data_IF_436063469804
#
_entry.id   IF_436063469804
#
_cell.length_a   1.000
_cell.length_b   1.000
_cell.length_c   1.000
_cell.angle_alpha   90.00
_cell.angle_beta   90.00
_cell.angle_gamma   90.00
#
_symmetry.space_group_name_H-M   'P 1'
#
loop_
_entity.id
_entity.type
_entity.pdbx_description
1 polymer ?
#
# COMPACT_ATOMS: atom_id res chain seq x y z
N UNK A 1 -16.86 1.15 19.86
CA UNK A 1 -16.46 0.50 18.26
C UNK A 1 -14.90 0.69 18.32
N UNK A 2 -14.29 -0.67 18.21
CA UNK A 2 -13.55 -1.17 18.58
C UNK A 2 -12.59 -0.87 17.42
N UNK A 3 -11.62 -0.42 17.08
CA UNK A 3 -11.04 0.23 15.77
C UNK A 3 -9.77 -0.85 15.72
N UNK A 4 -9.86 -1.49 14.85
CA UNK A 4 -8.56 -2.51 14.48
C UNK A 4 -7.93 -2.11 14.17
N UNK A 5 -6.73 -1.41 15.18
CA UNK A 5 -5.33 -1.63 15.48
C UNK A 5 -4.43 -0.63 14.68
N UNK A 6 -4.82 -0.32 13.48
CA UNK A 6 -4.38 -0.32 12.32
C UNK A 6 -4.47 1.80 11.95
N UNK A 7 -3.38 2.67 11.98
CA UNK A 7 -3.67 4.15 11.52
C UNK A 7 -2.89 3.80 10.28
N UNK A 8 -4.10 4.66 9.62
CA UNK A 8 -4.12 4.78 7.52
C UNK A 8 -2.42 5.83 7.51
N UNK A 9 -1.57 5.10 7.54
CA UNK A 9 -0.41 6.36 6.54
C UNK A 9 -0.23 6.03 5.25
N UNK A 10 0.05 7.22 4.62
CA UNK A 10 0.18 7.26 2.95
C UNK A 10 1.83 7.44 2.91
N UNK A 11 1.76 6.99 1.66
CA UNK A 11 3.56 7.20 1.32
C UNK A 11 3.85 8.90 0.95
N UNK A 12 5.12 9.25 1.04
CA UNK A 12 5.20 10.62 0.79
C UNK A 12 5.28 10.76 -0.22
N UNK A 13 4.72 12.32 -0.19
CA UNK A 13 3.69 12.76 -1.69
C UNK A 13 2.23 12.41 -2.08
N UNK A 14 1.65 11.31 -1.59
CA UNK A 14 0.38 10.85 -1.70
C UNK A 14 -0.89 11.62 -0.65
N UNK A 15 -1.37 12.02 -1.28
CA UNK A 15 -2.99 12.83 -0.34
C UNK A 15 -3.69 11.82 -0.13
N UNK A 16 -4.47 11.51 1.49
CA UNK A 16 -5.14 10.60 1.81
C UNK A 16 -6.84 10.54 1.09
N UNK A 17 -6.69 9.55 0.82
CA UNK A 17 -8.28 8.75 -0.11
C UNK A 17 -9.42 9.17 1.28
N UNK A 18 -10.13 9.62 0.37
CA UNK A 18 -11.77 9.81 1.08
C UNK A 18 -12.90 9.58 0.22
N UNK A 19 -13.74 8.62 0.69
CA UNK A 19 -15.07 8.34 -0.19
C UNK A 19 -15.65 9.38 -0.80
N UNK A 20 -15.72 10.61 -0.45
CA UNK A 20 -16.50 12.33 -0.88
C UNK A 20 -15.23 13.16 -2.25
N UNK A 21 -14.61 12.15 -2.53
CA UNK A 21 -13.54 12.45 -3.54
C UNK A 21 -14.40 12.36 -4.72
N UNK A 22 -14.48 13.43 -5.64
CA UNK A 22 -14.62 13.46 -7.08
C UNK A 22 -13.90 12.12 -7.69
N UNK A 23 -14.20 11.52 -8.74
CA UNK A 23 -13.83 10.51 -9.32
C UNK A 23 -12.62 11.11 -9.66
N UNK A 24 -12.11 11.79 -10.84
CA UNK A 24 -11.05 12.53 -10.96
C UNK A 24 -10.01 12.80 -9.97
N UNK A 25 -10.24 12.98 -8.95
CA UNK A 25 -9.35 13.18 -7.95
C UNK A 25 -9.04 12.28 -7.40
N UNK A 26 -9.95 10.90 -6.80
CA UNK A 26 -9.07 9.02 -6.96
C UNK A 26 -8.62 8.71 -7.80
N UNK A 27 -8.97 9.18 -9.34
CA UNK A 27 -8.32 8.45 -10.04
C UNK A 27 -6.99 9.07 -9.56
N UNK A 28 -6.51 10.14 -9.75
CA UNK A 28 -5.12 10.58 -9.76
C UNK A 28 -4.36 10.21 -8.13
N UNK A 29 -5.25 10.15 -7.22
CA UNK A 29 -4.53 10.09 -6.01
C UNK A 29 -4.13 8.54 -5.75
N UNK A 30 -4.97 7.44 -6.40
CA UNK A 30 -5.22 5.78 -6.62
C UNK A 30 -3.23 5.96 -7.33
N UNK A 31 -3.44 6.93 -8.96
CA UNK A 31 -1.83 6.78 -9.55
C UNK A 31 -0.90 7.27 -8.93
N UNK A 32 -0.90 8.39 -7.67
CA UNK A 32 0.08 9.09 -7.18
C UNK A 32 0.70 7.79 -5.89
N UNK A 33 -0.37 6.85 -5.72
CA UNK A 33 0.02 5.68 -4.74
C UNK A 33 0.97 4.74 -5.26
N UNK A 34 -0.03 4.32 -6.42
CA UNK A 34 0.39 3.68 -7.58
C UNK A 34 2.38 3.32 -7.68
N UNK A 35 1.99 4.53 -7.94
CA UNK A 35 4.06 4.85 -8.70
C UNK A 35 4.87 5.07 -7.24
N UNK A 36 4.19 5.42 -6.00
CA UNK A 36 5.13 5.71 -4.78
C UNK A 36 4.73 4.42 -4.55
N UNK A 37 4.12 3.20 -4.83
CA UNK A 37 4.78 1.44 -4.05
C UNK A 37 5.60 1.08 -5.44
N UNK A 38 5.75 1.52 -6.80
CA UNK A 38 7.01 1.11 -7.31
C UNK A 38 8.25 2.12 -6.60
N UNK A 39 8.26 2.47 -6.61
CA UNK A 39 9.48 3.56 -5.68
C UNK A 39 9.74 2.45 -4.34
N UNK A 40 8.87 2.39 -3.60
CA UNK A 40 9.11 1.00 -2.46
C UNK A 40 9.54 0.14 -2.70
N UNK A 41 8.84 -0.60 -3.80
CA UNK A 41 9.28 -1.51 -4.03
C UNK A 41 11.14 -1.85 -4.80
N UNK A 42 11.39 -1.06 -5.84
CA UNK A 42 12.68 -1.15 -6.33
C UNK A 42 13.40 -0.64 -4.83
N UNK A 43 13.55 0.06 -3.84
CA UNK A 43 14.10 0.76 -2.61
C UNK A 43 14.40 -0.81 -1.83
N UNK A 44 13.21 -1.61 -2.17
CA UNK A 44 13.38 -2.65 -1.24
C UNK A 44 14.65 -3.75 -1.99
N UNK A 45 14.55 -3.78 -3.06
CA UNK A 45 15.58 -4.62 -3.72
C UNK A 45 16.86 -4.36 -3.88
N UNK A 46 17.30 -2.67 -3.60
CA UNK A 46 18.56 -2.48 -4.07
C UNK A 46 19.59 -2.51 -2.40
N UNK A 47 18.34 -2.57 -1.13
CA UNK A 47 18.80 -2.97 -0.04
C UNK A 47 19.17 -4.51 0.32
N UNK A 48 18.87 -5.16 -0.42
CA UNK A 48 19.21 -6.31 -0.39
C UNK A 48 20.69 -7.47 -1.31
N UNK A 49 20.42 -6.08 -1.83
CA UNK A 49 22.07 -6.69 -2.60
C UNK A 49 23.74 -6.67 -2.32
N UNK A 50 23.20 -5.96 -0.69
CA UNK A 50 24.57 -5.39 -0.15
C UNK A 50 25.27 -5.83 1.46
N UNK A 51 24.20 -7.52 1.27
CA UNK A 51 24.04 -8.04 2.19
C UNK A 51 24.59 -9.91 2.06
N UNK A 52 25.77 -10.13 1.47
CA UNK A 52 26.27 -11.64 1.53
C UNK A 52 26.37 -11.87 3.21
N UNK A 53 26.01 -12.33 4.37
CA UNK A 53 25.91 -13.20 4.99
C UNK A 53 24.74 -13.56 6.05
N UNK A 54 24.52 -15.63 5.47
CA UNK A 54 23.89 -15.98 6.43
C UNK A 54 23.25 -15.92 7.96
N UNK A 55 22.26 -15.57 7.98
CA UNK A 55 21.67 -16.39 9.24
C UNK A 55 20.19 -16.40 9.10
N UNK A 56 19.82 -17.90 9.37
CA UNK A 56 18.73 -18.78 9.54
C UNK A 56 17.89 -17.65 11.10
N UNK A 57 17.08 -16.78 10.79
CA UNK A 57 16.42 -16.40 12.42
C UNK A 57 15.06 -16.38 11.64
N UNK A 58 13.87 -16.94 12.54
CA UNK A 58 12.83 -17.19 11.83
C UNK A 58 11.70 -16.03 11.85
N UNK A 59 12.03 -15.74 11.06
CA UNK A 59 11.69 -14.12 10.56
C UNK A 59 9.93 -13.36 10.95
N UNK A 60 9.21 -14.18 12.02
CA UNK A 60 7.92 -14.14 12.54
C UNK A 60 7.41 -12.62 13.39
N UNK A 61 8.74 -12.29 13.90
CA UNK A 61 8.39 -11.18 14.95
C UNK A 61 9.34 -9.55 14.76
N UNK A 62 9.69 -9.66 13.64
CA UNK A 62 10.40 -8.41 13.03
C UNK A 62 9.21 -7.78 12.41
N UNK A 63 8.88 -6.05 13.20
CA UNK A 63 8.37 -5.66 11.84
C UNK A 63 8.59 -5.31 11.05
N UNK A 64 7.67 -5.95 9.76
CA UNK A 64 8.57 -5.58 8.36
C UNK A 64 8.50 -4.29 7.94
N UNK A 65 9.65 -3.84 7.93
CA UNK A 65 10.10 -2.17 7.16
C UNK A 65 9.07 -1.78 6.61
N UNK A 66 7.58 -2.19 6.32
CA UNK A 66 6.98 -1.36 5.49
C UNK A 66 5.03 -1.58 5.85
N UNK A 67 5.82 -2.52 7.38
CA UNK A 67 4.60 -2.50 8.67
C UNK A 67 3.35 -1.55 8.69
N UNK A 68 3.60 -0.22 8.89
CA UNK A 68 3.09 0.84 8.91
C UNK A 68 2.06 0.98 7.65
N UNK A 69 2.20 0.66 6.67
CA UNK A 69 1.21 0.80 5.31
C UNK A 69 -0.03 -0.25 5.46
N UNK A 70 0.03 -1.09 6.35
CA UNK A 70 -0.94 -2.59 6.68
C UNK A 70 -2.26 -1.49 6.77
N UNK A 71 -2.25 -0.31 7.15
CA UNK A 71 -3.37 0.26 7.57
C UNK A 71 -3.80 0.52 6.09
N UNK A 72 -3.47 0.89 5.15
CA UNK A 72 -3.16 1.42 4.05
C UNK A 72 -3.86 0.27 3.45
N UNK A 73 -3.50 -0.69 3.26
CA UNK A 73 -4.04 -2.09 2.83
C UNK A 73 -4.95 -2.90 2.79
N UNK A 74 -5.40 -2.55 4.27
CA UNK A 74 -6.73 -2.76 4.97
C UNK A 74 -7.78 -1.57 4.00
N UNK A 75 -7.51 -0.06 3.99
CA UNK A 75 -8.11 0.71 3.01
C UNK A 75 -8.84 0.49 2.23
N UNK A 76 -7.63 -0.05 1.01
CA UNK A 76 -7.59 -0.13 -0.05
C UNK A 76 -8.67 -1.61 -0.59
N UNK A 77 -8.85 -2.50 0.39
CA UNK A 77 -9.45 -3.46 0.21
C UNK A 77 -10.86 -3.24 0.65
N UNK A 78 -11.66 -2.37 1.72
CA UNK A 78 -12.16 -2.00 2.02
C UNK A 78 -13.69 -1.61 0.77
N UNK A 79 -14.99 -2.25 1.04
CA UNK A 79 -15.75 -2.01 0.17
C UNK A 79 -15.87 -0.93 -0.47
N UNK A 80 -15.66 0.09 0.24
CA UNK A 80 -15.66 1.44 -0.21
C UNK A 80 -14.99 1.79 -1.59
N UNK A 81 -13.64 1.18 -1.75
CA UNK A 81 -13.08 1.29 -3.17
C UNK A 81 -12.49 -0.35 -4.24
N UNK A 82 -12.64 -1.28 -3.24
CA UNK A 82 -13.12 -2.60 -4.06
C UNK A 82 -13.91 -3.07 -4.46
N UNK A 83 -14.96 -2.66 -3.82
CA UNK A 83 -16.71 -2.33 -5.18
C UNK A 83 -17.28 -1.22 -5.10
N UNK A 84 -15.98 -0.25 -5.59
CA UNK A 84 -16.46 1.07 -6.20
C UNK A 84 -17.40 0.79 -7.82
N UNK A 85 -18.50 1.34 -7.42
CA UNK A 85 -19.18 1.04 -8.60
C UNK A 85 -18.44 1.67 -10.48
N UNK A 86 -17.38 2.41 -10.28
CA UNK A 86 -16.71 2.92 -11.39
C UNK A 86 -15.38 1.87 -11.57
N UNK A 87 -15.66 1.21 -12.69
CA UNK A 87 -14.31 -0.22 -12.89
C UNK A 87 -13.30 0.25 -12.81
N UNK A 88 -12.88 1.50 -13.55
CA UNK A 88 -11.60 2.07 -13.68
C UNK A 88 -10.72 2.45 -11.98
N UNK A 89 -11.98 2.82 -11.38
CA UNK A 89 -11.40 2.98 -10.35
C UNK A 89 -11.36 1.22 -9.19
N UNK A 90 -11.91 0.36 -9.49
CA UNK A 90 -11.71 -0.99 -9.01
C UNK A 90 -10.33 -1.75 -9.42
N UNK A 91 -9.70 -1.01 -10.88
CA UNK A 91 -8.76 -1.67 -11.44
C UNK A 91 -7.15 -0.78 -10.84
N UNK A 92 -7.86 0.57 -10.73
CA UNK A 92 -6.68 0.94 -10.16
C UNK A 92 -6.35 0.26 -8.48
N UNK A 93 -7.20 0.60 -7.82
CA UNK A 93 -7.38 -0.20 -6.86
C UNK A 93 -6.75 -1.61 -7.01
N UNK A 94 -6.99 -2.61 -7.48
CA UNK A 94 -6.41 -3.68 -7.38
C UNK A 94 -5.33 -3.75 -7.36
N UNK A 95 -4.42 -2.43 -8.60
CA UNK A 95 -2.93 -2.50 -9.30
C UNK A 95 -2.49 -2.19 -7.64
N UNK A 96 -2.80 -1.00 -7.30
CA UNK A 96 -2.28 -0.78 -5.93
C UNK A 96 -2.25 -1.75 -4.78
N UNK A 97 -3.31 -2.98 -4.72
CA UNK A 97 -2.94 -3.63 -3.73
C UNK A 97 -2.30 -5.18 -4.26
N UNK A 98 -2.12 -5.35 -5.38
CA UNK A 98 -0.88 -5.95 -5.67
C UNK A 98 0.44 -5.38 -5.66
N UNK A 99 0.72 -4.27 -5.90
CA UNK A 99 1.76 -3.80 -5.52
C UNK A 99 2.18 -3.86 -3.96
N UNK A 100 1.41 -3.53 -3.40
CA UNK A 100 1.34 -3.35 -2.06
C UNK A 100 2.20 -5.05 -1.67
N UNK A 101 0.96 -6.10 -2.37
CA UNK A 101 1.73 -7.54 -1.42
C UNK A 101 2.85 -7.72 -2.57
N UNK A 102 3.10 -7.24 -2.79
CA UNK A 102 4.63 -7.48 -3.06
C UNK A 102 5.66 -6.91 -2.89
N UNK A 103 5.26 -5.90 -1.66
CA UNK A 103 5.97 -5.19 -0.90
C UNK A 103 6.44 -5.80 0.92
N UNK A 104 5.12 -6.54 0.96
CA UNK A 104 5.54 -7.20 2.21
C UNK A 104 5.27 -8.79 2.14
#
# INVERSE_FOLDING_TARGET
MKSVGYSIIYPPGCKELSESLRITDLRKRLNDLSAAFDKLSETDDLCDSDGETTHHVDSSTQPGKFDYLKGLLLLLTSPAYSEHHDRDIQLRVGICVCKMLKIF
#
